data_IF_325215933560
#
_entry.id   IF_325215933560
#
_cell.length_a   1.000
_cell.length_b   1.000
_cell.length_c   1.000
_cell.angle_alpha   90.00
_cell.angle_beta   90.00
_cell.angle_gamma   90.00
#
_symmetry.space_group_name_H-M   'P 1'
#
loop_
_entity.id
_entity.type
_entity.pdbx_description
1 polymer ?
#
# COMPACT_ATOMS: atom_id res chain seq x y z
N UNK A 1 25.48 -27.06 -21.73
CA UNK A 1 23.98 -26.64 -21.73
C UNK A 1 23.46 -25.91 -20.63
N UNK A 2 23.34 -24.76 -20.52
CA UNK A 2 22.85 -23.66 -19.11
C UNK A 2 21.33 -24.47 -19.19
N UNK A 3 21.08 -25.26 -17.92
CA UNK A 3 19.87 -25.80 -17.25
C UNK A 3 19.43 -25.06 -16.77
N UNK A 4 18.60 -24.19 -17.24
CA UNK A 4 17.81 -23.49 -16.76
C UNK A 4 17.14 -23.97 -15.49
N UNK A 5 17.29 -23.62 -14.30
CA UNK A 5 17.36 -23.86 -13.34
C UNK A 5 15.84 -23.48 -12.79
N UNK A 6 14.93 -24.14 -13.24
CA UNK A 6 13.20 -23.38 -12.78
C UNK A 6 12.76 -23.73 -11.28
N UNK A 7 13.49 -24.08 -10.45
CA UNK A 7 13.36 -24.13 -8.84
C UNK A 7 13.75 -22.79 -8.38
N UNK A 8 15.13 -22.54 -8.93
CA UNK A 8 16.02 -21.37 -8.33
C UNK A 8 14.85 -20.21 -8.99
N UNK A 9 14.43 -20.21 -10.14
CA UNK A 9 13.43 -18.88 -10.89
C UNK A 9 12.26 -18.80 -10.34
N UNK A 10 11.26 -19.89 -9.71
CA UNK A 10 10.13 -19.34 -9.30
C UNK A 10 10.66 -19.38 -7.33
N UNK A 11 11.58 -19.41 -7.13
CA UNK A 11 12.24 -18.91 -5.53
C UNK A 11 12.39 -17.74 -5.90
N UNK A 12 13.23 -17.26 -6.78
CA UNK A 12 12.82 -15.70 -6.97
C UNK A 12 11.90 -14.73 -7.19
N UNK A 13 11.29 -15.31 -8.07
CA UNK A 13 9.32 -15.00 -8.26
C UNK A 13 9.25 -14.69 -7.24
N UNK A 14 8.97 -15.58 -6.08
CA UNK A 14 8.19 -15.50 -5.19
C UNK A 14 9.09 -14.64 -4.57
N UNK A 15 10.50 -14.35 -4.15
CA UNK A 15 10.68 -13.68 -3.36
C UNK A 15 10.30 -12.30 -3.73
N UNK A 16 11.20 -11.82 -4.85
CA UNK A 16 10.89 -10.56 -5.21
C UNK A 16 8.91 -10.14 -4.92
N UNK A 17 8.48 -10.88 -5.35
CA UNK A 17 7.04 -10.70 -5.26
C UNK A 17 6.36 -10.54 -3.99
N UNK A 18 7.18 -11.27 -3.11
CA UNK A 18 7.15 -10.76 -1.51
C UNK A 18 7.05 -9.61 -1.00
N UNK A 19 8.79 -9.93 -1.61
CA UNK A 19 9.58 -8.42 -1.12
C UNK A 19 8.56 -6.90 -1.91
N UNK A 20 8.31 -7.01 -2.72
CA UNK A 20 7.23 -5.98 -3.21
C UNK A 20 6.31 -5.86 -2.62
N UNK A 21 5.30 -6.30 -2.82
CA UNK A 21 4.21 -6.82 -2.01
C UNK A 21 4.47 -5.88 -0.65
N UNK A 22 5.24 -6.35 0.29
CA UNK A 22 5.41 -5.66 1.67
C UNK A 22 5.87 -4.54 1.72
N UNK A 23 6.53 -4.02 0.89
CA UNK A 23 6.89 -2.86 0.39
C UNK A 23 6.07 -1.86 -0.13
N UNK A 24 4.78 -2.02 -0.34
CA UNK A 24 3.64 -1.42 -0.59
C UNK A 24 2.54 -1.24 0.51
N UNK A 25 3.54 -1.67 1.61
CA UNK A 25 2.39 -2.00 2.40
C UNK A 25 2.23 -0.74 3.58
N UNK A 26 1.53 0.09 4.14
CA UNK A 26 1.56 1.08 4.90
C UNK A 26 2.54 1.57 6.31
N UNK A 27 2.72 -0.33 6.73
CA UNK A 27 3.31 0.07 8.10
C UNK A 27 5.29 -0.11 7.78
N UNK A 28 5.98 1.10 8.38
CA UNK A 28 6.98 1.07 8.14
C UNK A 28 8.20 -0.18 8.65
N UNK A 29 7.42 -0.86 9.47
CA UNK A 29 7.88 -2.64 10.11
C UNK A 29 7.84 -3.51 8.72
N UNK A 30 6.63 -3.39 8.18
CA UNK A 30 6.15 -4.24 6.94
C UNK A 30 7.33 -4.44 5.55
N UNK A 31 7.70 -2.89 5.48
CA UNK A 31 8.39 -2.29 4.37
C UNK A 31 10.03 -2.51 4.85
N UNK A 32 10.01 -2.69 5.96
CA UNK A 32 11.48 -2.84 6.30
C UNK A 32 11.68 -4.35 6.39
N UNK A 33 11.06 -4.97 6.62
CA UNK A 33 11.16 -6.81 6.32
C UNK A 33 11.41 -6.99 4.20
N UNK A 34 9.91 -6.06 3.90
CA UNK A 34 10.31 -6.16 2.45
C UNK A 34 11.35 -5.73 2.02
N UNK A 35 12.05 -4.96 2.51
CA UNK A 35 14.07 -4.58 1.97
C UNK A 35 14.73 -5.67 2.13
N UNK A 36 14.60 -6.54 3.50
CA UNK A 36 15.24 -7.80 3.79
C UNK A 36 15.47 -8.77 2.99
N UNK A 37 13.87 -9.05 2.54
CA UNK A 37 13.39 -10.43 2.06
C UNK A 37 14.08 -9.59 0.39
N UNK A 38 13.77 -8.70 -0.17
CA UNK A 38 14.30 -8.26 -1.16
C UNK A 38 15.96 -8.31 -1.23
N UNK A 39 16.70 -7.83 0.10
CA UNK A 39 18.33 -8.33 0.09
C UNK A 39 19.03 -9.36 -0.14
N UNK A 40 17.53 -10.29 0.47
CA UNK A 40 18.03 -11.91 -0.08
C UNK A 40 17.50 -12.94 -1.14
N UNK A 41 16.65 -11.76 -1.80
CA UNK A 41 16.64 -12.05 -3.54
C UNK A 41 17.61 -11.72 -4.09
N UNK A 42 18.54 -10.65 -4.23
CA UNK A 42 19.23 -9.94 -4.91
C UNK A 42 20.64 -10.89 -4.76
N UNK A 43 20.78 -11.60 -2.96
CA UNK A 43 21.64 -11.94 -2.83
C UNK A 43 22.01 -13.42 -3.71
N UNK A 44 21.00 -13.74 -3.65
CA UNK A 44 20.52 -15.35 -4.24
C UNK A 44 20.92 -14.78 -6.25
N UNK A 45 20.11 -13.93 -6.54
CA UNK A 45 20.30 -13.51 -8.08
C UNK A 45 21.69 -13.33 -8.11
N UNK A 46 22.21 -12.77 -7.41
CA UNK A 46 23.91 -12.66 -7.84
C UNK A 46 24.67 -14.44 -7.97
N UNK A 47 24.26 -15.23 -7.38
CA UNK A 47 24.76 -16.45 -7.25
C UNK A 47 24.39 -17.54 -8.10
N UNK A 48 22.69 -17.06 -8.68
CA UNK A 48 22.21 -17.63 -10.26
C UNK A 48 23.24 -17.33 -11.46
N UNK A 49 23.93 -15.92 -11.05
CA UNK A 49 24.26 -15.38 -12.12
C UNK A 49 25.68 -15.76 -12.36
N UNK A 50 26.47 -16.36 -11.02
CA UNK A 50 27.85 -16.82 -11.25
C UNK A 50 27.95 -18.55 -11.77
N UNK A 51 26.47 -18.84 -12.73
CA UNK A 51 26.85 -19.67 -13.13
C UNK A 51 26.38 -21.21 -12.51
N UNK A 52 26.83 -22.64 -13.24
CA UNK A 52 26.93 -24.02 -12.72
C UNK A 52 27.56 -24.13 -10.94
N UNK A 53 26.48 -25.37 -10.33
CA UNK A 53 27.25 -25.11 -9.08
C UNK A 53 28.80 -25.89 -9.37
N UNK A 54 29.97 -24.86 -9.05
CA UNK A 54 31.35 -25.50 -9.37
C UNK A 54 32.20 -25.39 -7.15
N UNK A 55 33.57 -26.30 -7.65
CA UNK A 55 34.20 -26.33 -5.95
C UNK A 55 34.08 -24.69 -5.55
N UNK A 56 34.43 -24.48 -4.61
CA UNK A 56 34.90 -23.32 -3.86
C UNK A 56 36.30 -22.86 -4.33
N UNK A 57 36.32 -21.68 -4.49
CA UNK A 57 37.59 -21.75 -5.65
C UNK A 57 38.69 -20.96 -4.12
N UNK A 58 39.48 -21.96 -3.58
CA UNK A 58 40.26 -22.02 -2.61
C UNK A 58 41.64 -22.82 -3.12
N UNK A 59 42.43 -22.03 -3.16
CA UNK A 59 43.82 -22.97 -4.05
C UNK A 59 44.36 -23.71 -2.65
N UNK A 60 44.83 -25.19 -3.45
CA UNK A 60 45.06 -26.37 -3.17
C UNK A 60 43.93 -27.75 -3.29
N UNK A 61 42.92 -27.03 -2.99
CA UNK A 61 41.44 -28.00 -2.99
C UNK A 61 40.97 -28.52 -3.88
N UNK A 62 41.06 -27.82 -5.69
CA UNK A 62 40.96 -28.71 -7.02
C UNK A 62 41.42 -27.98 -8.44
N UNK A 63 41.97 -28.41 -9.36
CA UNK A 63 42.11 -27.86 -10.69
C UNK A 63 41.22 -26.09 -10.26
N UNK A 64 41.61 -25.06 -11.12
CA UNK A 64 41.41 -23.80 -11.61
C UNK A 64 40.25 -24.00 -12.16
N UNK A 65 39.43 -24.92 -13.42
CA UNK A 65 39.13 -24.71 -14.02
C UNK A 65 37.85 -25.69 -13.26
N UNK A 66 37.70 -26.07 -12.26
CA UNK A 66 36.52 -26.62 -11.55
C UNK A 66 36.20 -25.70 -10.40
N UNK A 67 36.56 -24.27 -10.13
CA UNK A 67 36.12 -23.55 -9.77
C UNK A 67 34.38 -22.35 -10.07
N UNK A 68 33.76 -22.31 -8.53
CA UNK A 68 33.31 -21.29 -9.22
C UNK A 68 33.56 -19.98 -9.43
N UNK A 69 32.77 -19.67 -10.01
CA UNK A 69 33.13 -17.87 -10.12
C UNK A 69 33.46 -17.10 -9.31
N UNK A 70 34.46 -16.24 -8.67
CA UNK A 70 34.40 -15.79 -7.54
C UNK A 70 34.16 -14.13 -7.42
N UNK A 71 34.08 -13.61 -8.65
CA UNK A 71 32.85 -12.31 -8.67
C UNK A 71 32.03 -12.24 -8.14
N UNK A 72 30.70 -12.68 -8.61
CA UNK A 72 29.20 -13.00 -7.82
C UNK A 72 29.47 -12.98 -6.68
N UNK A 73 30.73 -14.01 -5.67
CA UNK A 73 30.33 -14.27 -4.35
C UNK A 73 31.13 -12.84 -3.94
N UNK A 74 31.60 -12.26 -4.11
CA UNK A 74 32.63 -10.95 -3.57
C UNK A 74 31.60 -9.76 -3.52
N UNK A 75 30.86 -9.95 -4.50
CA UNK A 75 29.72 -8.81 -4.60
C UNK A 75 28.55 -9.24 -4.04
N UNK A 76 28.14 -10.63 -3.83
CA UNK A 76 27.35 -10.87 -2.20
C UNK A 76 27.58 -10.48 -0.83
N UNK A 77 28.94 -10.80 -0.79
CA UNK A 77 29.53 -10.35 0.27
C UNK A 77 29.21 -8.72 0.63
N UNK A 78 29.74 -8.02 0.01
CA UNK A 78 29.15 -6.47 -0.33
C UNK A 78 27.56 -6.11 -0.07
N UNK A 79 26.94 -7.05 -1.18
CA UNK A 79 25.82 -6.80 -1.14
C UNK A 79 24.79 -6.64 0.16
N UNK A 80 25.34 -7.96 1.31
CA UNK A 80 24.98 -8.64 2.53
C UNK A 80 25.39 -7.44 3.24
N UNK A 81 26.64 -6.83 3.36
CA UNK A 81 27.08 -5.84 4.42
C UNK A 81 25.99 -4.27 4.06
N UNK A 82 25.73 -4.33 3.02
CA UNK A 82 25.42 -2.79 2.54
C UNK A 82 23.61 -2.96 2.62
N UNK A 83 23.30 -4.11 2.95
CA UNK A 83 21.70 -4.80 3.40
C UNK A 83 21.88 -4.29 4.90
N UNK A 84 22.58 -5.31 5.42
CA UNK A 84 22.77 -5.21 7.08
C UNK A 84 22.90 -3.67 7.78
N UNK A 85 24.00 -2.74 6.86
CA UNK A 85 23.39 -1.45 7.00
C UNK A 85 22.69 -0.76 7.15
N UNK A 86 21.96 -0.55 6.06
CA UNK A 86 20.79 -0.45 5.52
C UNK A 86 19.69 -0.41 6.38
N UNK A 87 19.67 -2.42 6.91
CA UNK A 87 18.43 -2.73 7.49
C UNK A 87 18.81 -2.14 9.26
N UNK A 88 20.09 -1.92 9.78
CA UNK A 88 19.73 -1.17 10.96
C UNK A 88 19.90 0.13 11.21
N UNK A 89 20.32 0.84 10.10
CA UNK A 89 20.20 2.10 10.36
C UNK A 89 18.77 2.33 10.12
N UNK A 90 17.53 1.58 8.90
CA UNK A 90 16.58 2.34 9.07
C UNK A 90 15.50 1.49 10.07
N UNK A 91 16.00 0.45 10.68
CA UNK A 91 15.31 -0.19 12.00
C UNK A 91 15.37 0.78 13.17
N UNK A 92 16.69 1.43 13.05
CA UNK A 92 17.05 2.83 13.99
C UNK A 92 16.52 3.83 13.77
N UNK A 93 15.56 4.44 12.69
CA UNK A 93 14.96 5.39 12.28
C UNK A 93 13.64 5.02 12.74
N UNK A 94 13.22 3.77 12.38
CA UNK A 94 11.64 3.44 12.87
C UNK A 94 11.37 3.09 13.94
N UNK A 95 12.60 2.39 14.78
CA UNK A 95 12.42 3.11 16.14
C UNK A 95 12.23 4.38 16.60
N UNK A 96 13.22 5.57 16.19
CA UNK A 96 12.71 6.18 17.00
C UNK A 96 11.49 7.16 16.11
N UNK A 97 11.15 6.89 14.84
CA UNK A 97 9.74 6.79 14.44
C UNK A 97 8.60 6.59 15.84
N UNK A 98 9.02 5.33 16.20
CA UNK A 98 7.72 5.03 16.91
C UNK A 98 7.69 5.55 18.31
N UNK A 99 8.79 6.12 18.71
CA UNK A 99 8.90 6.77 19.71
C UNK A 99 8.45 7.97 19.90
N UNK A 100 7.78 8.50 19.01
CA UNK A 100 7.98 9.91 18.85
C UNK A 100 6.71 9.95 18.22
N UNK A 101 5.87 9.18 17.46
CA UNK A 101 4.72 8.96 16.84
C UNK A 101 3.37 8.11 17.39
N UNK A 102 4.33 6.80 18.31
CA UNK A 102 3.60 5.95 19.20
C UNK A 102 3.10 4.60 18.24
N UNK A 103 3.04 5.36 17.01
CA UNK A 103 2.67 3.98 15.47
C UNK A 103 3.88 4.35 14.51
N UNK A 104 3.82 2.68 13.69
CA UNK A 104 4.96 2.98 12.50
C UNK A 104 3.69 2.89 11.28
N UNK A 105 2.70 3.60 11.09
CA UNK A 105 1.98 3.88 10.16
C UNK A 105 2.22 5.18 9.08
N UNK A 106 2.92 4.89 8.14
CA UNK A 106 3.00 5.71 7.01
C UNK A 106 1.69 6.75 6.66
N UNK A 107 1.92 8.03 6.91
CA UNK A 107 0.91 8.89 6.80
C UNK A 107 0.70 9.85 5.74
N UNK A 108 -0.62 9.87 4.96
CA UNK A 108 -0.95 10.65 3.95
C UNK A 108 -0.73 11.84 4.09
N UNK A 109 -0.21 12.76 3.16
CA UNK A 109 0.10 13.51 3.35
C UNK A 109 -0.75 14.68 2.86
N UNK A 110 -1.15 15.83 4.01
CA UNK A 110 -2.40 16.85 4.47
C UNK A 110 -2.58 17.53 2.95
N UNK A 111 -1.28 18.02 2.61
CA UNK A 111 -1.10 18.90 1.08
C UNK A 111 -1.70 17.76 -0.23
N UNK A 112 -1.63 16.67 -0.22
CA UNK A 112 -1.88 15.62 -1.20
C UNK A 112 -3.75 16.12 -1.04
N UNK A 113 -4.23 15.89 0.65
CA UNK A 113 -5.57 15.61 0.62
C UNK A 113 -6.00 17.50 -0.03
N UNK A 114 -5.35 18.13 0.17
CA UNK A 114 -5.68 19.71 0.08
C UNK A 114 -6.06 19.75 -1.80
N UNK A 115 -4.92 19.31 -2.46
CA UNK A 115 -5.03 19.18 -3.79
C UNK A 115 -6.06 18.27 -4.07
N UNK A 116 -6.20 17.39 -3.90
CA UNK A 116 -7.40 16.64 -4.17
C UNK A 116 -8.86 16.87 -4.39
N UNK A 117 -9.16 17.83 -3.23
CA UNK A 117 -10.18 18.47 -3.09
C UNK A 117 -10.71 19.76 -4.19
N UNK A 118 -9.26 20.40 -4.01
CA UNK A 118 -9.37 21.46 -4.89
C UNK A 118 -9.77 20.82 -6.45
N UNK A 119 -8.97 19.67 -6.81
CA UNK A 119 -9.41 19.18 -8.45
C UNK A 119 -10.61 18.71 -8.96
N UNK A 120 -11.62 18.38 -7.61
CA UNK A 120 -12.75 18.44 -8.25
C UNK A 120 -13.23 19.76 -8.87
N UNK A 121 -13.58 19.21 -10.40
CA UNK A 121 -13.67 20.48 -11.46
C UNK A 121 -15.19 20.99 -10.97
N UNK A 122 -14.57 22.28 -10.79
CA UNK A 122 -16.47 23.17 -10.03
C UNK A 122 -17.48 23.29 -11.49
N UNK A 123 -17.82 21.79 -11.68
CA UNK A 123 -17.93 22.11 -13.22
C UNK A 123 -19.14 20.81 -13.62
N UNK A 124 -18.78 20.57 -12.18
CA UNK A 124 -20.99 19.71 -11.83
C UNK A 124 -22.09 20.56 -11.86
N UNK A 125 -22.01 21.50 -13.39
CA UNK A 125 -23.33 22.34 -13.76
C UNK A 125 -24.30 21.84 -12.21
N UNK A 126 -24.95 23.18 -11.06
CA UNK A 126 -25.39 23.07 -11.07
C UNK A 126 -26.85 23.19 -12.36
N UNK A 127 -27.71 22.08 -12.71
CA UNK A 127 -28.90 22.22 -13.44
C UNK A 127 -29.42 23.25 -13.02
N UNK A 128 -29.57 24.54 -13.06
CA UNK A 128 -30.30 25.87 -12.98
C UNK A 128 -31.43 25.41 -13.77
N UNK A 129 -32.57 24.49 -13.50
CA UNK A 129 -33.63 24.85 -13.85
C UNK A 129 -34.41 26.22 -13.57
N UNK A 130 -34.01 27.08 -14.35
CA UNK A 130 -34.81 28.68 -14.58
C UNK A 130 -35.54 28.42 -15.88
N UNK A 131 -36.77 28.69 -15.92
CA UNK A 131 -37.76 28.95 -16.21
C UNK A 131 -37.48 29.23 -17.66
N UNK A 132 -38.36 27.96 -18.18
CA UNK A 132 -39.05 28.74 -20.32
C UNK A 132 -40.24 28.82 -19.71
N UNK A 133 -40.82 30.27 -19.71
CA UNK A 133 -41.95 30.88 -20.24
C UNK A 133 -42.61 30.12 -21.26
N UNK A 134 -43.52 29.37 -21.42
CA UNK A 134 -44.73 28.98 -22.53
C UNK A 134 -45.79 29.58 -21.96
N UNK A 135 -46.60 30.71 -22.60
CA UNK A 135 -47.81 30.61 -22.60
C UNK A 135 -48.66 29.90 -23.55
N UNK A 136 -49.66 28.86 -22.90
CA UNK A 136 -50.70 28.41 -23.27
C UNK A 136 -51.88 28.74 -22.89
N UNK A 137 -53.06 29.85 -22.80
CA UNK A 137 -53.96 29.32 -21.93
C UNK A 137 -55.16 28.58 -22.53
N UNK A 138 -55.72 27.68 -21.61
CA UNK A 138 -57.01 27.03 -21.94
C UNK A 138 -58.24 26.97 -20.85
N UNK A 139 -59.15 27.58 -20.85
CA UNK A 139 -59.90 27.28 -19.85
C UNK A 139 -60.84 26.78 -19.36
N UNK A 140 -60.96 25.27 -18.75
CA UNK A 140 -62.11 24.87 -18.25
C UNK A 140 -62.11 23.18 -18.18
N UNK A 141 -61.61 22.90 -16.88
CA UNK A 141 -62.62 21.90 -16.65
C UNK A 141 -62.37 21.78 -14.60
N UNK A 142 -63.81 22.49 -14.28
CA UNK A 142 -64.23 21.75 -13.19
C UNK A 142 -64.46 20.85 -12.58
N UNK A 143 -63.85 20.03 -11.86
CA UNK A 143 -64.84 19.19 -10.77
C UNK A 143 -63.88 18.70 -9.47
N UNK A 144 -63.82 19.39 -8.30
CA UNK A 144 -64.09 18.28 -6.80
C UNK A 144 -63.26 17.58 -6.67
N UNK A 145 -62.38 17.54 -5.21
CA UNK A 145 -63.24 18.15 -3.96
C UNK A 145 -62.27 17.27 -3.15
N UNK A 146 -61.82 17.74 -1.62
CA UNK A 146 -61.57 17.74 -0.30
C UNK A 146 -60.54 18.53 0.31
N UNK A 147 -60.38 19.31 0.74
CA UNK A 147 -59.67 20.26 1.72
C UNK A 147 -60.48 19.25 3.45
N UNK A 148 -59.23 19.88 4.25
CA UNK A 148 -58.26 19.71 4.53
C UNK A 148 -57.74 18.92 6.59
N UNK A 149 -57.16 18.86 7.11
CA UNK A 149 -56.55 19.04 8.46
C UNK A 149 -57.53 18.89 9.54
N UNK A 150 -56.93 17.98 10.58
CA UNK A 150 -57.36 18.49 11.88
C UNK A 150 -56.33 17.28 12.62
N UNK A 151 -55.07 18.12 13.36
CA UNK A 151 -55.27 18.96 15.32
C UNK A 151 -54.29 17.81 15.92
N UNK A 152 -53.54 18.03 16.96
CA UNK A 152 -52.99 17.48 18.05
C UNK A 152 -53.21 17.15 19.16
N UNK A 153 -52.49 16.84 20.19
CA UNK A 153 -52.41 16.62 21.71
C UNK A 153 -50.71 16.25 21.83
N UNK A 154 -50.27 16.65 22.53
CA UNK A 154 -50.05 17.69 23.93
C UNK A 154 -49.35 16.54 24.83
N UNK A 155 -48.57 16.57 25.62
CA UNK A 155 -47.52 16.18 26.69
C UNK A 155 -48.38 16.16 27.72
N UNK A 156 -47.66 16.13 29.46
CA UNK A 156 -46.69 15.74 29.43
C UNK A 156 -46.27 15.21 30.65
N UNK A 157 -45.11 15.37 31.14
CA UNK A 157 -44.08 14.76 31.96
C UNK A 157 -44.58 14.42 33.36
N UNK A 158 -44.39 13.11 34.04
CA UNK A 158 -44.16 12.67 35.24
C UNK A 158 -42.93 11.50 35.40
N UNK A 159 -42.10 12.23 36.65
CA UNK A 159 -41.28 11.42 37.43
C UNK A 159 -41.80 10.83 38.82
N UNK A 160 -41.33 9.50 38.87
CA UNK A 160 -40.76 8.97 40.60
C UNK A 160 -40.58 7.44 40.13
N UNK A 161 -39.57 6.63 40.98
CA UNK A 161 -39.96 5.96 41.30
C UNK A 161 -38.52 4.90 41.06
N UNK A 162 -37.81 4.81 41.98
CA UNK A 162 -37.26 4.00 43.18
C UNK A 162 -36.47 2.83 42.91
N UNK A 163 -35.33 2.39 43.87
CA UNK A 163 -34.95 0.94 44.61
C UNK A 163 -34.95 -0.04 43.63
N UNK A 164 -33.37 -0.18 43.44
CA UNK A 164 -32.48 -1.73 43.73
C UNK A 164 -31.86 -1.53 43.47
#
# INVERSE_FOLDING_TARGET
>A
MTTINIGMAVVLAVLYSVGFYLLMQRSLMRILIGIVVLGHGANLLLQLAGGPPARAPVLGTAPPAEFADPLPQALALTAIVITFALTTYLLALGYRSWVLTGHDEVQDDLEDRRIALSERPDGAMEEDTEGADEDTEDPGSAAASNEPAEIATGGPDASSEVSR
#
